data_IF_207085832662
#
_entry.id   IF_207085832662
#
_cell.length_a   1.000
_cell.length_b   1.000
_cell.length_c   1.000
_cell.angle_alpha   90.00
_cell.angle_beta   90.00
_cell.angle_gamma   90.00
#
_symmetry.space_group_name_H-M   'P 1'
#
loop_
_entity.id
_entity.type
_entity.pdbx_description
1 polymer ?
#
# COMPACT_ATOMS: atom_id res chain seq x y z
N UNK A 1 -6.91 5.97 0.98
CA UNK A 1 -7.38 5.54 2.20
C UNK A 1 -6.42 6.58 3.57
N UNK A 2 -7.05 7.01 4.97
CA UNK A 2 -6.54 7.23 5.61
C UNK A 2 -5.86 6.55 7.00
N UNK A 3 -4.85 7.14 7.61
CA UNK A 3 -4.60 5.94 8.84
C UNK A 3 -5.44 5.72 10.05
N UNK A 4 -6.88 6.76 10.19
CA UNK A 4 -8.26 6.38 10.67
C UNK A 4 -9.61 5.04 10.75
N UNK A 5 -8.50 5.49 8.73
CA UNK A 5 -9.60 4.36 8.26
C UNK A 5 -8.81 2.92 8.15
N UNK A 6 -7.73 2.74 7.99
CA UNK A 6 -7.05 1.52 7.87
C UNK A 6 -6.31 1.09 9.24
N UNK A 7 -6.62 1.87 10.71
CA UNK A 7 -6.68 1.52 11.87
C UNK A 7 -8.12 0.85 12.42
N UNK A 8 -8.91 1.56 11.92
CA UNK A 8 -10.53 0.49 11.84
C UNK A 8 -11.02 -0.67 11.38
N UNK A 9 -10.06 -1.03 10.08
CA UNK A 9 -10.26 -2.22 9.60
C UNK A 9 -9.74 -3.31 10.06
N UNK A 10 -8.27 -2.72 10.32
CA UNK A 10 -7.33 -3.95 11.01
C UNK A 10 -7.83 -4.36 12.76
N UNK A 11 -8.23 -2.97 13.47
CA UNK A 11 -8.29 -3.51 14.44
C UNK A 11 -10.25 -4.16 15.08
N UNK A 12 -10.57 -4.17 13.69
CA UNK A 12 -12.03 -4.84 14.14
C UNK A 12 -11.99 -6.25 13.27
N UNK A 13 -10.89 -6.67 13.02
CA UNK A 13 -10.57 -8.11 12.25
C UNK A 13 -11.80 -9.25 13.10
N UNK A 14 -12.22 -9.81 12.41
CA UNK A 14 -12.83 -10.95 13.55
C UNK A 14 -11.54 -12.39 13.35
N UNK A 15 -11.86 -13.19 13.63
CA UNK A 15 -10.99 -14.39 13.97
C UNK A 15 -11.14 -15.21 12.76
N UNK A 16 -9.74 -15.47 12.23
CA UNK A 16 -9.74 -16.11 10.99
C UNK A 16 -9.16 -15.67 9.80
N UNK A 17 -9.62 -14.15 10.07
CA UNK A 17 -9.56 -13.15 8.84
C UNK A 17 -7.68 -12.85 8.30
N UNK A 18 -7.76 -13.03 7.06
CA UNK A 18 -6.60 -11.75 6.97
C UNK A 18 -6.54 -11.01 5.97
N UNK A 19 -6.25 -9.95 6.49
CA UNK A 19 -6.06 -8.37 5.80
C UNK A 19 -5.22 -8.09 4.37
N UNK A 20 -5.22 -7.93 2.99
CA UNK A 20 -4.27 -7.45 2.69
C UNK A 20 -4.36 -6.62 2.13
N UNK A 21 -3.24 -5.46 2.09
CA UNK A 21 -3.29 -4.03 1.88
C UNK A 21 -2.25 -3.78 0.91
N UNK A 22 -2.72 -3.67 -0.24
CA UNK A 22 -2.23 -3.19 -1.47
C UNK A 22 -2.18 -1.59 -1.87
N UNK A 23 -1.00 -1.14 -2.37
CA UNK A 23 -1.47 0.29 -3.30
C UNK A 23 0.32 -0.05 -3.53
N UNK A 24 0.69 1.58 -4.47
CA UNK A 24 1.53 2.51 -4.34
C UNK A 24 1.78 3.85 -3.65
N UNK A 25 2.52 4.23 -2.48
CA UNK A 25 2.81 5.08 -1.71
C UNK A 25 3.11 6.42 -2.17
N UNK A 26 3.21 6.26 -3.60
CA UNK A 26 3.13 7.26 -4.55
C UNK A 26 2.24 7.84 -5.47
N UNK A 27 1.00 6.98 -5.17
CA UNK A 27 -0.20 7.27 -6.04
C UNK A 27 -0.65 7.46 -5.13
N UNK A 28 -0.95 9.08 -4.76
CA UNK A 28 -2.21 9.46 -3.84
C UNK A 28 -2.62 10.89 -4.83
N UNK A 29 -4.29 10.93 -4.18
CA UNK A 29 -5.01 11.54 -5.19
C UNK A 29 -5.94 12.91 -4.15
N UNK A 30 -5.02 12.70 -3.07
CA UNK A 30 -6.16 13.32 -1.76
C UNK A 30 -5.12 14.17 -1.64
N UNK A 31 -5.86 15.97 -0.85
CA UNK A 31 -5.07 16.86 -0.89
C UNK A 31 -4.13 16.54 0.54
N UNK A 32 -4.25 16.32 1.34
CA UNK A 32 -4.29 15.95 2.72
C UNK A 32 -3.30 14.91 3.05
N UNK A 33 -2.87 13.75 2.00
CA UNK A 33 -2.34 12.69 2.37
C UNK A 33 -1.03 12.86 1.62
N UNK A 34 0.16 12.17 1.89
CA UNK A 34 1.48 12.04 1.46
C UNK A 34 1.69 10.81 1.22
N UNK A 35 3.15 10.68 1.10
CA UNK A 35 3.52 9.22 0.67
C UNK A 35 4.03 8.64 2.08
N UNK A 36 4.21 9.32 3.22
CA UNK A 36 4.02 8.88 4.62
C UNK A 36 3.03 8.88 5.39
N UNK A 37 1.89 9.86 5.11
CA UNK A 37 0.91 10.32 6.06
C UNK A 37 -0.73 9.56 5.57
N UNK A 38 0.04 8.32 4.10
CA UNK A 38 -1.30 7.68 4.15
C UNK A 38 -1.67 6.25 5.07
N UNK A 39 -3.10 5.92 4.37
CA UNK A 39 -3.16 4.52 5.48
C UNK A 39 -2.29 3.21 5.28
N UNK A 40 -1.76 3.03 4.05
CA UNK A 40 -0.60 2.20 3.33
C UNK A 40 0.24 1.96 4.63
N UNK A 41 0.97 3.04 3.86
CA UNK A 41 2.49 3.88 4.53
C UNK A 41 2.39 3.54 6.27
N UNK A 42 1.13 4.10 7.09
CA UNK A 42 0.80 4.41 8.39
C UNK A 42 1.04 2.47 9.00
N UNK A 43 0.23 2.10 8.32
CA UNK A 43 0.04 0.28 8.74
C UNK A 43 1.39 0.00 8.51
N UNK A 44 2.00 0.03 7.80
CA UNK A 44 3.28 -0.55 7.41
C UNK A 44 4.11 0.03 8.31
N UNK A 45 4.34 1.35 8.46
CA UNK A 45 5.09 1.38 9.34
C UNK A 45 4.76 1.02 10.97
N UNK A 46 3.66 0.99 11.34
CA UNK A 46 3.67 1.12 12.81
C UNK A 46 3.28 -0.96 13.35
N UNK A 47 3.20 -1.46 12.04
CA UNK A 47 2.77 -2.85 12.36
C UNK A 47 4.42 -3.90 11.70
N UNK A 48 5.94 -3.14 11.50
CA UNK A 48 6.60 -3.48 11.26
C UNK A 48 7.36 -4.80 12.73
N UNK A 49 7.86 -5.37 12.62
CA UNK A 49 8.10 -6.43 13.64
C UNK A 49 6.76 -7.44 14.28
N UNK A 50 5.92 -6.94 13.60
CA UNK A 50 4.74 -8.03 14.94
C UNK A 50 4.87 -9.61 13.36
N UNK A 51 4.54 -10.11 15.12
CA UNK A 51 3.99 -11.73 14.25
C UNK A 51 3.14 -11.40 13.09
N UNK A 52 2.23 -11.09 13.49
CA UNK A 52 0.94 -11.04 12.55
C UNK A 52 0.92 -10.33 11.32
N UNK A 53 2.28 -9.67 10.94
CA UNK A 53 2.50 -8.58 9.96
C UNK A 53 3.46 -8.97 9.02
N UNK A 54 3.44 -9.53 7.80
CA UNK A 54 4.26 -9.17 6.77
C UNK A 54 4.29 -8.25 5.76
N UNK A 55 5.36 -7.59 5.16
CA UNK A 55 5.57 -6.91 4.33
C UNK A 55 6.23 -6.94 3.37
N UNK A 56 5.79 -7.17 1.69
CA UNK A 56 6.50 -7.49 0.70
C UNK A 56 6.26 -6.03 -0.13
N UNK A 57 7.73 -5.73 -0.66
CA UNK A 57 7.26 -4.27 -1.46
C UNK A 57 7.99 -4.77 -3.23
N UNK A 58 6.97 -4.48 -4.08
CA UNK A 58 7.49 -4.87 -5.58
C UNK A 58 8.21 -3.84 -5.99
N UNK A 59 9.73 -4.13 -6.95
CA UNK A 59 9.92 -2.70 -7.22
C UNK A 59 9.69 -2.64 -8.90
N UNK A 60 10.07 -1.29 -9.73
CA UNK A 60 9.73 -1.68 -10.71
C UNK A 60 10.64 -2.66 -11.68
N UNK A 61 11.52 -3.20 -11.66
CA UNK A 61 12.63 -4.68 -12.51
C UNK A 61 11.63 -5.66 -11.68
N UNK A 62 10.59 -5.77 -10.85
CA UNK A 62 9.66 -7.00 -11.23
C UNK A 62 8.35 -7.14 -11.57
N UNK A 63 7.96 -5.60 -12.01
CA UNK A 63 6.75 -5.09 -12.66
C UNK A 63 6.97 -6.18 -14.49
N UNK A 64 6.49 -6.82 -15.04
CA UNK A 64 5.71 -7.79 -15.98
C UNK A 64 4.73 -6.38 -16.53
N UNK A 65 4.66 -5.77 -18.05
CA UNK A 65 4.46 -4.53 -18.41
C UNK A 65 4.29 -5.38 -20.18
N UNK A 66 3.30 -5.08 -21.07
CA UNK A 66 3.76 -5.11 -22.43
C UNK A 66 4.28 -4.05 -22.78
N UNK A 67 4.79 -3.78 -23.76
CA UNK A 67 5.95 -3.16 -24.58
C UNK A 67 4.89 -1.99 -24.90
N UNK A 68 3.82 -1.77 -25.03
CA UNK A 68 3.07 -0.87 -25.29
C UNK A 68 2.59 -0.01 -24.08
N UNK A 69 2.02 -0.90 -22.92
CA UNK A 69 2.19 -0.32 -21.41
C UNK A 69 3.62 0.23 -21.15
N UNK A 70 4.72 -0.11 -21.50
CA UNK A 70 6.23 0.36 -20.94
C UNK A 70 6.24 1.57 -21.99
N UNK A 71 6.54 1.61 -23.23
CA UNK A 71 6.17 2.68 -24.40
C UNK A 71 5.71 4.26 -23.61
N UNK A 72 4.39 3.89 -23.51
CA UNK A 72 3.01 4.88 -22.47
C UNK A 72 3.67 5.54 -21.00
N UNK A 73 3.84 4.60 -20.37
CA UNK A 73 4.57 5.07 -19.17
C UNK A 73 6.12 6.02 -19.24
N UNK A 74 6.72 5.89 -20.40
CA UNK A 74 7.82 6.86 -20.42
C UNK A 74 7.55 8.17 -20.95
N UNK A 75 6.23 8.16 -22.26
CA UNK A 75 5.92 8.97 -22.68
C UNK A 75 4.94 10.46 -22.00
N UNK A 76 4.12 9.41 -21.54
CA UNK A 76 2.68 10.54 -20.61
C UNK A 76 3.22 10.07 -19.53
#
# INVERSE_FOLDING_TARGET
MTPNQVKGIITRAGKGTKIILLGDPNQIDRPFLDEKTNGLSYAAKHMKGSSFCWQISLSAKECERSQLAMDAATRL
#
